data_IF_182008619180
#
_entry.id   IF_182008619180
#
_cell.length_a   1.000
_cell.length_b   1.000
_cell.length_c   1.000
_cell.angle_alpha   90.00
_cell.angle_beta   90.00
_cell.angle_gamma   90.00
#
_symmetry.space_group_name_H-M   'P 1'
#
loop_
_entity.id
_entity.type
_entity.pdbx_description
1 polymer ?
#
# COMPACT_ATOMS: atom_id res chain seq x y z
N UNK A 1 -10.17 6.03 15.49
CA UNK A 1 -10.70 4.70 15.80
C UNK A 1 -11.14 4.39 14.77
N UNK A 2 -10.65 2.92 13.96
CA UNK A 2 -11.17 2.45 12.56
C UNK A 2 -11.46 0.73 13.10
N UNK A 3 -12.80 0.35 12.72
CA UNK A 3 -13.35 -1.09 12.93
C UNK A 3 -13.22 -1.69 14.08
N UNK A 4 -13.73 -0.35 14.99
CA UNK A 4 -13.50 -0.83 16.20
C UNK A 4 -12.41 -1.06 16.69
N UNK A 5 -11.45 -1.13 16.26
CA UNK A 5 -9.73 -0.82 16.54
C UNK A 5 -9.24 0.43 16.71
N UNK A 6 -8.45 0.44 17.54
CA UNK A 6 -7.23 1.88 17.79
C UNK A 6 -6.26 1.85 16.90
N UNK A 7 -6.65 2.45 15.26
CA UNK A 7 -5.72 2.63 14.01
C UNK A 7 -4.40 3.25 14.35
N UNK A 8 -3.49 3.20 13.65
CA UNK A 8 -2.77 4.52 13.89
C UNK A 8 -1.76 4.39 12.45
N UNK A 9 -1.49 5.31 11.77
CA UNK A 9 -0.75 5.82 10.66
C UNK A 9 0.15 7.33 11.38
N UNK A 10 0.92 7.25 10.67
CA UNK A 10 2.14 8.31 10.43
C UNK A 10 2.19 9.48 9.46
N UNK A 11 2.35 10.60 9.59
CA UNK A 11 2.13 11.56 8.29
C UNK A 11 3.43 11.94 8.04
N UNK A 12 4.40 12.42 7.04
CA UNK A 12 5.05 13.33 7.04
C UNK A 12 5.06 14.55 5.92
N UNK A 13 4.72 15.99 6.23
CA UNK A 13 3.95 16.74 5.18
C UNK A 13 5.81 17.30 5.36
N UNK A 14 5.40 17.59 3.80
CA UNK A 14 7.02 18.06 3.41
C UNK A 14 7.30 19.47 3.60
N UNK A 15 8.51 19.81 3.95
CA UNK A 15 8.60 21.16 4.19
C UNK A 15 8.18 22.42 3.60
N UNK A 16 7.91 21.83 2.09
CA UNK A 16 7.72 22.92 0.82
C UNK A 16 6.00 23.08 0.70
N UNK A 17 5.42 22.02 1.58
CA UNK A 17 3.75 22.23 0.95
C UNK A 17 3.20 23.33 1.21
N UNK A 18 2.34 23.77 0.14
CA UNK A 18 1.80 24.59 -0.46
C UNK A 18 -0.12 24.36 -0.18
N UNK A 19 -1.10 24.63 0.69
CA UNK A 19 -1.89 24.36 0.88
C UNK A 19 -3.02 25.39 -0.20
N UNK A 20 -2.19 26.09 -1.05
CA UNK A 20 -3.11 26.46 -2.27
C UNK A 20 -2.51 25.70 -3.66
N UNK A 21 -1.79 24.25 -3.66
CA UNK A 21 -1.92 23.77 -4.58
C UNK A 21 -1.95 22.50 -3.97
N UNK A 22 -2.85 21.74 -5.05
CA UNK A 22 -2.71 20.45 -4.70
C UNK A 22 -1.72 19.32 -4.67
N UNK A 23 -1.77 18.15 -3.56
CA UNK A 23 -0.20 18.03 -3.30
C UNK A 23 -0.51 16.20 -3.23
N UNK A 24 -0.02 15.58 -4.21
CA UNK A 24 0.01 13.86 -4.07
C UNK A 24 0.15 13.41 -2.72
N UNK A 25 -0.55 12.25 -2.69
CA UNK A 25 -0.61 11.10 -1.19
C UNK A 25 0.40 10.04 -1.87
N UNK A 26 1.34 9.20 -1.00
CA UNK A 26 2.39 8.53 -0.99
C UNK A 26 2.50 7.90 -0.06
N UNK A 27 1.62 6.47 -0.04
CA UNK A 27 1.65 5.46 0.91
C UNK A 27 2.68 4.81 0.78
N UNK A 28 3.23 3.84 2.04
CA UNK A 28 4.82 3.22 2.16
C UNK A 28 4.11 1.93 3.12
N UNK A 29 3.95 1.33 3.02
CA UNK A 29 3.32 -0.37 3.84
C UNK A 29 4.86 -1.05 4.36
N UNK A 30 4.53 -1.24 5.36
CA UNK A 30 5.49 -2.56 6.12
C UNK A 30 5.39 -3.65 5.63
N UNK A 31 6.72 -4.46 5.78
CA UNK A 31 6.41 -5.88 5.27
C UNK A 31 5.48 -6.62 7.24
N UNK A 32 5.42 -7.86 6.88
CA UNK A 32 5.34 -8.70 7.95
C UNK A 32 5.82 -8.41 9.07
N UNK A 33 5.21 -8.08 10.65
CA UNK A 33 5.61 -8.08 11.48
C UNK A 33 6.20 -6.32 12.34
N UNK A 34 5.86 -5.79 10.53
CA UNK A 34 6.62 -4.40 10.73
C UNK A 34 5.18 -3.50 11.68
N UNK A 35 5.86 -1.57 11.18
CA UNK A 35 4.49 -0.86 11.84
C UNK A 35 5.42 0.27 10.97
N UNK A 36 3.73 1.00 11.36
CA UNK A 36 4.43 2.93 10.26
C UNK A 36 5.62 3.07 10.64
N UNK A 37 6.29 3.32 12.22
CA UNK A 37 6.94 3.92 12.59
C UNK A 37 8.43 3.35 12.47
N UNK A 38 8.52 2.20 12.19
CA UNK A 38 9.70 1.17 11.49
C UNK A 38 9.65 1.44 9.77
N UNK A 39 9.05 1.57 9.55
CA UNK A 39 9.04 1.41 7.97
C UNK A 39 9.69 3.07 7.85
N UNK A 40 9.28 3.56 8.57
CA UNK A 40 9.40 5.35 8.23
C UNK A 40 11.28 5.37 9.06
N UNK A 41 11.79 5.18 9.68
CA UNK A 41 13.12 4.96 10.46
C UNK A 41 13.91 3.85 9.88
N UNK A 42 13.23 3.46 8.80
CA UNK A 42 13.99 2.11 7.91
C UNK A 42 14.76 2.98 6.54
N UNK A 43 15.23 2.10 5.89
CA UNK A 43 15.76 2.43 4.61
C UNK A 43 14.86 2.91 3.98
N UNK A 44 13.18 2.54 3.62
CA UNK A 44 12.29 3.47 3.54
C UNK A 44 11.68 4.46 3.47
N UNK A 45 12.60 5.22 4.61
CA UNK A 45 12.12 6.96 4.49
C UNK A 45 12.12 7.48 3.50
N UNK A 46 11.23 7.81 3.07
CA UNK A 46 10.59 8.98 1.66
C UNK A 46 10.30 10.20 2.00
N UNK A 47 11.23 10.85 3.70
CA UNK A 47 10.99 12.37 4.14
C UNK A 47 11.96 13.18 3.01
N UNK A 48 13.20 12.60 3.01
CA UNK A 48 14.20 13.17 1.80
C UNK A 48 13.55 13.58 0.75
N UNK A 49 12.76 12.37 0.30
CA UNK A 49 12.33 12.55 -1.07
C UNK A 49 10.69 13.40 -1.72
N UNK A 50 10.10 13.48 0.25
CA UNK A 50 9.04 14.28 -0.16
C UNK A 50 8.89 15.66 0.02
N UNK A 51 10.33 15.90 0.85
CA UNK A 51 10.56 17.14 0.78
C UNK A 51 11.45 18.39 -0.65
N UNK A 52 11.66 17.03 -1.70
CA UNK A 52 12.17 17.65 -3.19
C UNK A 52 11.11 17.47 -4.37
N UNK A 53 10.12 16.57 -3.86
CA UNK A 53 9.20 16.03 -5.00
C UNK A 53 7.96 16.61 -4.57
N UNK A 54 7.44 16.99 -3.86
CA UNK A 54 6.09 17.70 -2.83
C UNK A 54 5.04 16.54 -2.68
N UNK A 55 5.11 15.67 -2.28
CA UNK A 55 4.44 14.72 -1.60
C UNK A 55 4.22 14.48 -0.32
N UNK A 56 2.28 14.23 0.09
CA UNK A 56 2.45 13.81 1.66
C UNK A 56 2.97 12.19 2.09
N UNK A 57 3.86 11.71 2.82
CA UNK A 57 4.34 10.48 2.96
C UNK A 57 3.21 10.12 4.19
N UNK A 58 2.79 8.78 4.01
CA UNK A 58 1.89 8.48 4.69
C UNK A 58 2.45 6.85 5.23
N UNK A 59 2.56 6.29 6.54
CA UNK A 59 3.27 5.31 6.96
C UNK A 59 2.21 4.03 7.82
N UNK A 60 0.86 3.90 7.05
CA UNK A 60 0.39 3.27 8.01
C UNK A 60 0.65 2.12 8.54
N UNK A 61 -0.19 1.48 10.28
CA UNK A 61 0.81 0.18 10.66
C UNK A 61 -0.69 -0.65 10.50
N UNK A 62 -0.60 -1.85 9.98
CA UNK A 62 -1.09 -3.05 9.84
C UNK A 62 -1.42 -3.59 11.02
N UNK A 63 -2.58 -4.08 11.09
CA UNK A 63 -3.48 -4.57 12.47
C UNK A 63 -2.54 -6.11 13.11
N UNK A 64 -1.91 -5.74 13.88
CA UNK A 64 -0.90 -6.83 14.77
C UNK A 64 0.53 -6.90 13.96
N UNK A 65 0.97 -5.84 13.31
CA UNK A 65 1.82 -6.07 12.28
C UNK A 65 1.66 -7.06 11.32
N UNK A 66 0.20 -6.93 10.40
CA UNK A 66 0.04 -7.85 9.20
C UNK A 66 -0.68 -6.76 8.33
N UNK A 67 -0.88 -7.30 7.30
CA UNK A 67 -2.36 -6.42 6.66
C UNK A 67 -3.21 -7.38 6.38
N UNK A 68 -4.48 -6.82 7.21
CA UNK A 68 -5.79 -7.98 6.68
C UNK A 68 -5.98 -7.67 5.41
N UNK A 69 -6.35 -8.82 5.10
CA UNK A 69 -6.84 -8.89 3.72
C UNK A 69 -7.74 -9.74 3.34
N UNK A 70 -7.65 -10.50 5.08
CA UNK A 70 -9.07 -12.29 4.56
C UNK A 70 -10.21 -11.55 5.26
N UNK A 71 -11.45 -11.97 3.87
CA UNK A 71 -12.55 -12.04 3.99
C UNK A 71 -13.13 -13.07 5.01
N UNK A 72 -14.62 -12.61 5.59
CA UNK A 72 -14.97 -11.40 5.89
C UNK A 72 -14.58 -10.84 7.24
N UNK A 73 -13.85 -9.79 6.99
CA UNK A 73 -13.76 -8.93 8.08
C UNK A 73 -14.41 -7.69 8.45
N UNK A 74 -15.59 -7.08 9.03
CA UNK A 74 -15.95 -5.83 9.29
C UNK A 74 -14.70 -4.88 9.05
N UNK A 75 -13.45 -5.47 9.31
CA UNK A 75 -12.11 -4.36 9.35
C UNK A 75 -11.71 -5.05 7.99
N UNK A 76 -11.01 -4.38 7.53
CA UNK A 76 -10.62 -4.69 6.22
C UNK A 76 -9.23 -3.07 6.11
N UNK A 77 -8.36 -3.54 5.95
CA UNK A 77 -7.34 -2.76 5.63
C UNK A 77 -7.44 -1.23 4.32
N UNK A 78 -7.99 -1.99 3.42
CA UNK A 78 -8.52 -1.43 1.83
C UNK A 78 -9.02 -0.29 2.55
N UNK A 79 -10.05 -0.72 3.24
CA UNK A 79 -11.31 0.42 3.88
C UNK A 79 -10.18 1.23 4.87
N UNK A 80 -9.27 1.09 5.44
CA UNK A 80 -8.66 1.69 6.30
C UNK A 80 -7.97 2.42 5.32
N UNK A 81 -7.28 2.48 4.23
CA UNK A 81 -6.60 3.03 3.43
C UNK A 81 -7.27 4.33 2.77
N UNK A 82 -8.31 3.78 2.36
CA UNK A 82 -9.67 5.04 1.98
C UNK A 82 -10.03 5.91 2.97
N UNK A 83 -10.09 5.10 4.24
CA UNK A 83 -10.38 6.20 5.32
C UNK A 83 -9.25 7.38 5.41
N UNK A 84 -7.97 6.94 5.49
CA UNK A 84 -7.03 7.65 5.28
C UNK A 84 -6.58 9.12 4.48
N UNK A 85 -7.46 8.63 3.04
CA UNK A 85 -7.16 9.34 2.07
C UNK A 85 -8.48 10.13 2.37
N UNK A 86 -9.71 9.92 2.89
CA UNK A 86 -10.49 10.62 3.05
C UNK A 86 -10.36 12.03 4.06
N UNK A 87 -9.60 11.24 5.14
CA UNK A 87 -9.30 12.47 6.60
C UNK A 87 -8.05 13.17 5.89
N UNK A 88 -7.52 12.62 5.37
CA UNK A 88 -5.93 13.73 4.88
C UNK A 88 -6.70 14.51 4.26
N UNK A 89 -7.85 14.38 2.85
CA UNK A 89 -8.07 15.24 2.16
C UNK A 89 -8.89 16.53 2.85
N UNK A 90 -9.41 16.06 3.96
CA UNK A 90 -10.50 17.18 4.57
C UNK A 90 -9.26 18.23 5.33
N UNK A 91 -7.66 17.73 5.93
CA UNK A 91 -7.19 18.48 6.88
C UNK A 91 -6.19 19.40 5.55
N UNK A 92 -6.04 18.85 4.49
CA UNK A 92 -4.69 19.43 3.73
C UNK A 92 -5.20 19.30 1.88
N UNK A 93 -4.83 20.24 1.27
CA UNK A 93 -5.25 20.09 -0.43
C UNK A 93 -4.89 19.40 -1.00
N UNK A 94 -5.31 17.82 -1.08
CA UNK A 94 -5.23 16.25 -1.73
C UNK A 94 -5.53 16.18 -2.52
N UNK A 95 -4.21 16.16 -3.98
CA UNK A 95 -5.06 15.54 -5.35
C UNK A 95 -5.51 14.11 -5.09
N UNK A 96 -6.13 14.16 -5.21
CA UNK A 96 -7.30 12.61 -5.00
C UNK A 96 -6.93 12.22 -6.72
N UNK A 97 -6.36 12.42 -7.51
CA UNK A 97 -5.42 12.05 -8.83
C UNK A 97 -4.20 11.60 -8.82
N UNK A 98 -3.87 11.62 -7.88
CA UNK A 98 -2.64 11.45 -7.45
C UNK A 98 -2.00 10.66 -6.07
N UNK A 99 -2.50 9.89 -5.75
CA UNK A 99 -2.47 9.06 -4.95
C UNK A 99 -1.72 7.77 -5.25
N UNK A 100 -0.35 7.61 -4.56
CA UNK A 100 0.42 6.36 -5.01
C UNK A 100 0.25 5.53 -3.62
N UNK A 101 0.75 4.27 -3.85
CA UNK A 101 1.31 3.37 -2.80
C UNK A 101 2.68 2.57 -3.18
N UNK A 102 3.00 2.43 -2.55
CA UNK A 102 4.29 1.01 -2.46
C UNK A 102 4.46 0.55 -0.98
N UNK A 103 5.07 -0.78 -1.40
CA UNK A 103 5.25 -1.90 0.23
C UNK A 103 6.32 -2.51 -0.20
N UNK A 104 6.98 -2.98 0.93
CA UNK A 104 8.26 -4.25 0.83
C UNK A 104 7.36 -5.48 1.51
N UNK A 105 7.97 -6.27 0.70
CA UNK A 105 7.28 -7.93 1.45
C UNK A 105 5.95 -7.34 1.29
N UNK A 106 5.40 -7.91 2.02
CA UNK A 106 3.95 -8.25 2.32
C UNK A 106 3.07 -7.07 2.51
N UNK A 107 3.76 -5.41 3.01
CA UNK A 107 2.93 -4.64 2.53
C UNK A 107 3.19 -4.09 0.39
N UNK A 108 4.24 -5.02 0.01
CA UNK A 108 4.12 -5.36 -1.64
C UNK A 108 3.03 -6.03 -1.79
N UNK A 109 2.58 -6.72 -1.24
CA UNK A 109 1.52 -7.94 -1.97
C UNK A 109 0.08 -7.38 -1.58
N UNK A 110 0.11 -6.34 -0.10
CA UNK A 110 -1.36 -5.77 -0.37
C UNK A 110 -1.21 -4.42 -1.14
N UNK A 111 -0.10 -3.32 -1.43
CA UNK A 111 -0.18 -2.49 -2.40
C UNK A 111 -1.06 -3.53 -3.79
N UNK A 112 -0.51 -4.28 -4.54
CA UNK A 112 -1.24 -4.89 -5.47
C UNK A 112 -3.08 -5.38 -4.73
N UNK A 113 -3.33 -5.33 -3.51
CA UNK A 113 -4.51 -5.39 -3.46
C UNK A 113 -5.38 -4.40 -3.56
N UNK A 114 -4.08 -3.37 -3.44
CA UNK A 114 -4.76 -1.88 -3.51
C UNK A 114 -5.01 -1.57 -4.96
N UNK A 115 -4.37 -1.82 -5.74
CA UNK A 115 -4.84 -1.56 -7.20
C UNK A 115 -5.60 -2.29 -7.52
N UNK A 116 -6.31 -3.78 -7.06
CA UNK A 116 -7.24 -4.29 -7.60
C UNK A 116 -8.45 -4.46 -7.39
N UNK A 117 -8.50 -3.06 -6.01
CA UNK A 117 -9.69 -3.30 -5.16
C UNK A 117 -10.10 -1.56 -4.66
N UNK A 118 -9.09 -0.85 -4.91
CA UNK A 118 -9.61 0.46 -4.57
C UNK A 118 -8.87 1.25 -5.70
N UNK A 119 -8.51 0.78 -6.99
CA UNK A 119 -8.47 1.43 -7.87
C UNK A 119 -8.70 2.40 -8.69
N UNK A 120 -10.29 2.69 -8.25
CA UNK A 120 -10.80 4.37 -8.01
C UNK A 120 -10.00 5.31 -7.43
N UNK A 121 -9.02 5.05 -6.87
CA UNK A 121 -8.34 6.50 -5.75
C UNK A 121 -6.91 6.04 -5.76
N UNK A 122 -6.47 5.08 -6.26
CA UNK A 122 -5.21 4.61 -6.38
C UNK A 122 -4.70 4.90 -7.72
N UNK A 123 -3.72 5.90 -8.12
CA UNK A 123 -3.06 6.31 -9.63
C UNK A 123 -1.86 4.96 -9.86
N UNK A 124 -1.19 4.71 -8.83
CA UNK A 124 0.01 3.70 -9.27
C UNK A 124 0.22 3.03 -7.69
N UNK A 125 0.97 1.86 -8.20
CA UNK A 125 1.45 1.08 -6.90
C UNK A 125 3.03 0.94 -7.29
N UNK A 126 3.74 0.35 -6.65
CA UNK A 126 5.16 -0.47 -6.64
C UNK A 126 5.35 -1.39 -5.15
N UNK A 127 5.80 -2.76 -5.78
CA UNK A 127 5.81 -3.81 -5.18
C UNK A 127 7.58 -4.56 -5.32
N UNK A 128 8.03 -3.76 -3.60
CA UNK A 128 9.65 -4.39 -3.91
C UNK A 128 9.56 -5.53 -2.78
N UNK A 129 10.29 -6.59 -3.68
CA UNK A 129 10.15 -8.20 -3.14
C UNK A 129 8.69 -8.56 -2.45
N UNK A 130 7.73 -8.44 -2.81
CA UNK A 130 6.45 -8.72 -2.83
C UNK A 130 5.93 -9.27 -4.40
N UNK A 131 5.48 -10.06 -4.43
CA UNK A 131 4.71 -10.73 -5.77
C UNK A 131 2.45 -10.68 -5.50
N UNK A 132 2.27 -10.36 -6.45
CA UNK A 132 1.39 -10.67 -6.88
C UNK A 132 0.48 -11.82 -6.14
N UNK A 133 -0.92 -11.91 -5.41
CA UNK A 133 -1.40 -13.47 -5.42
C UNK A 133 -2.09 -13.80 -6.59
N UNK A 134 -2.38 -15.07 -6.86
CA UNK A 134 -3.24 -15.90 -8.18
C UNK A 134 -4.62 -15.86 -7.83
N UNK A 135 -5.63 -15.09 -8.74
CA UNK A 135 -6.73 -14.87 -8.73
C UNK A 135 -7.33 -16.49 -7.54
N UNK A 136 -6.84 -17.50 -7.67
CA UNK A 136 -7.50 -18.49 -7.39
C UNK A 136 -7.03 -18.67 -5.61
N UNK A 137 -5.69 -17.99 -5.32
CA UNK A 137 -5.18 -18.12 -4.00
C UNK A 137 -6.18 -17.17 -3.63
N UNK A 138 -5.93 -15.87 -4.19
CA UNK A 138 -7.28 -14.64 -3.90
C UNK A 138 -8.74 -15.47 -3.12
N UNK A 139 -9.64 -16.20 -4.02
CA UNK A 139 -10.68 -16.10 -3.97
C UNK A 139 -10.85 -17.26 -2.94
N UNK A 140 -9.97 -18.63 -3.32
CA UNK A 140 -10.30 -19.85 -2.14
C UNK A 140 -9.54 -19.55 -0.75
N UNK A 141 -8.37 -18.95 -0.85
CA UNK A 141 -7.33 -18.77 0.93
C UNK A 141 -7.94 -17.58 1.58
N UNK A 142 -8.19 -16.40 0.53
CA UNK A 142 -8.76 -15.07 1.16
C UNK A 142 -10.51 -14.66 1.15
N UNK A 143 -11.13 -15.20 0.25
CA UNK A 143 -12.07 -15.01 -0.29
C UNK A 143 -12.80 -13.73 -0.03
N UNK A 144 -11.29 -13.45 -1.35
CA UNK A 144 -11.32 -11.99 -2.40
C UNK A 144 -12.26 -12.39 -3.51
N UNK A 145 -12.46 -11.79 -3.94
CA UNK A 145 -12.84 -11.42 -5.70
C UNK A 145 -11.72 -11.77 -6.44
N UNK A 146 -11.33 -12.06 -7.77
CA UNK A 146 -10.93 -12.00 -8.10
C UNK A 146 -10.29 -10.52 -8.68
N UNK A 147 -8.94 -10.41 -9.18
CA UNK A 147 -8.14 -8.86 -9.58
C UNK A 147 -9.14 -8.41 -10.90
N UNK A 148 -9.81 -7.20 -10.49
CA UNK A 148 -11.14 -6.72 -11.60
C UNK A 148 -11.07 -5.42 -11.36
N UNK A 149 -9.34 -4.59 -11.69
CA UNK A 149 -9.88 -3.20 -11.11
C UNK A 149 -10.90 -2.48 -12.10
N UNK A 150 -11.32 -1.07 -11.63
CA UNK A 150 -12.30 -0.43 -12.11
C UNK A 150 -11.73 0.16 -13.71
N UNK A 151 -10.36 0.72 -12.98
CA UNK A 151 -9.63 1.60 -14.00
C UNK A 151 -8.19 0.88 -14.06
N UNK A 152 -7.54 1.16 -15.22
CA UNK A 152 -5.81 0.73 -15.55
C UNK A 152 -5.28 1.30 -14.23
N UNK A 153 -4.28 0.52 -13.50
CA UNK A 153 -3.55 1.33 -12.38
C UNK A 153 -2.21 0.75 -13.11
N UNK A 154 -1.74 1.93 -13.12
CA UNK A 154 0.31 1.22 -12.89
C UNK A 154 1.01 0.72 -11.82
N UNK A 155 1.69 -0.41 -12.69
CA UNK A 155 1.95 -1.47 -11.87
C UNK A 155 3.85 -1.20 -11.66
N UNK A 156 4.44 -1.18 -11.00
CA UNK A 156 6.03 -1.35 -10.60
C UNK A 156 6.25 -2.29 -9.87
N UNK A 157 6.78 -3.53 -10.37
CA UNK A 157 7.53 -4.41 -9.62
C UNK A 157 9.47 -4.59 -9.75
N UNK A 158 9.50 -4.49 -8.16
CA UNK A 158 11.11 -4.37 -7.94
C UNK A 158 11.73 -5.55 -7.17
N UNK A 159 11.86 -6.48 -7.74
CA UNK A 159 12.40 -8.00 -7.23
C UNK A 159 13.79 -7.57 -6.68
N UNK A 160 14.52 -8.35 -5.81
CA UNK A 160 16.21 -8.62 -5.72
C UNK A 160 16.55 -9.50 -6.36
N UNK A 161 17.58 -9.56 -7.21
CA UNK A 161 17.83 -10.29 -8.11
C UNK A 161 18.49 -12.17 -7.33
N UNK A 162 18.34 -11.73 -6.17
CA UNK A 162 18.49 -13.17 -5.39
C UNK A 162 16.88 -13.75 -4.50
N UNK A 163 16.06 -13.00 -4.62
CA UNK A 163 14.82 -13.22 -4.19
C UNK A 163 14.56 -14.74 -4.35
N UNK A 164 14.24 -15.30 -3.50
CA UNK A 164 13.90 -16.99 -3.43
C UNK A 164 12.43 -16.51 -4.74
N UNK A 165 11.93 -16.89 -5.45
CA UNK A 165 10.93 -17.70 -6.40
C UNK A 165 9.75 -17.47 -5.50
N UNK A 166 8.70 -16.77 -5.13
CA UNK A 166 7.88 -16.76 -3.87
C UNK A 166 6.67 -18.06 -4.51
N UNK A 167 6.38 -18.21 -5.63
CA UNK A 167 5.75 -19.33 -5.82
C UNK A 167 6.21 -20.89 -5.53
N UNK A 168 7.42 -20.99 -5.27
CA UNK A 168 8.18 -21.92 -4.41
C UNK A 168 7.94 -21.77 -2.96
N UNK A 169 7.95 -20.81 -2.28
CA UNK A 169 7.60 -20.84 -1.22
C UNK A 169 5.87 -20.69 -0.39
N UNK A 170 5.15 -20.28 -1.65
CA UNK A 170 3.65 -19.32 -1.09
C UNK A 170 3.01 -19.74 -2.41
N UNK A 171 2.24 -21.02 -3.03
CA UNK A 171 1.67 -21.36 -3.99
C UNK A 171 0.69 -20.73 -4.47
N UNK A 172 0.38 -19.57 -3.76
CA UNK A 172 -0.96 -18.45 -4.29
C UNK A 172 0.15 -17.48 -5.02
N UNK A 173 1.33 -17.37 -4.77
CA UNK A 173 1.82 -16.26 -5.37
C UNK A 173 2.29 -16.49 -6.67
N UNK A 174 2.22 -15.25 -7.83
CA UNK A 174 2.78 -15.43 -9.19
C UNK A 174 4.58 -15.31 -8.69
N UNK A 175 4.74 -16.45 -9.77
CA UNK A 175 6.21 -16.72 -9.90
C UNK A 175 6.90 -15.21 -10.29
N UNK A 176 7.78 -14.90 -9.94
CA UNK A 176 9.01 -13.76 -10.69
C UNK A 176 9.48 -14.72 -12.05
N UNK A 177 9.18 -13.99 -13.47
CA UNK A 177 10.08 -13.88 -14.57
C UNK A 177 10.86 -13.60 -14.26
N UNK A 178 12.43 -13.23 -13.92
CA UNK A 178 13.26 -12.84 -14.78
C UNK A 178 13.89 -12.89 -16.27
N UNK A 179 13.13 -11.96 -17.05
CA UNK A 179 13.78 -12.26 -18.46
C UNK A 179 15.40 -11.61 -18.47
#
# INVERSE_FOLDING_TARGET
>A
FYGGESREFLIYVPSIYNPSTPTPLMFNFHGGGGNGMGMMLSTNDMRPIADTANFIAVYPSGSGGAWMHKAPTTYNDIYFVEAIIDDLASEFNIDNDRVYACGYSEGGIFSYELACRLSNRIAAVASVSGSMMTDTYRTNDYGFPACSPSHPTAVMFIPGTIDMNPHSMYSGLLPYYMS
#
